data_IF_392331777711
#
_entry.id   IF_392331777711
#
_cell.length_a   1.000
_cell.length_b   1.000
_cell.length_c   1.000
_cell.angle_alpha   90.00
_cell.angle_beta   90.00
_cell.angle_gamma   90.00
#
_symmetry.space_group_name_H-M   'P 1'
#
loop_
_entity.id
_entity.type
_entity.pdbx_description
1 polymer ?
#
# COMPACT_ATOMS: atom_id res chain seq x y z
N UNK A 1 -54.90 -44.96 -22.18
CA UNK A 1 -55.47 -45.40 -21.59
C UNK A 1 -55.62 -46.75 -21.93
N UNK A 2 -55.84 -47.76 -20.71
CA UNK A 2 -55.95 -49.22 -21.32
C UNK A 2 -54.71 -50.02 -21.40
N UNK A 3 -54.78 -51.33 -21.01
CA UNK A 3 -55.31 -52.18 -19.82
C UNK A 3 -54.57 -53.16 -19.45
N UNK A 4 -54.88 -53.34 -17.67
CA UNK A 4 -53.97 -54.05 -16.98
C UNK A 4 -54.34 -55.49 -17.26
N UNK A 5 -54.07 -56.66 -16.99
CA UNK A 5 -54.14 -58.18 -16.37
C UNK A 5 -54.04 -58.49 -15.53
N UNK A 6 -55.02 -59.39 -14.48
CA UNK A 6 -54.97 -59.68 -13.20
C UNK A 6 -54.13 -60.84 -12.66
N UNK A 7 -53.94 -60.83 -11.65
CA UNK A 7 -54.66 -62.29 -10.76
C UNK A 7 -53.99 -62.34 -9.71
N UNK A 8 -54.97 -61.84 -8.52
CA UNK A 8 -55.68 -62.64 -6.70
C UNK A 8 -54.21 -62.68 -6.29
N UNK A 9 -54.51 -61.92 -4.91
CA UNK A 9 -55.48 -62.17 -3.68
C UNK A 9 -54.20 -63.19 -2.52
N UNK A 10 -54.94 -63.12 -1.26
CA UNK A 10 -55.21 -62.07 -0.43
C UNK A 10 -54.37 -61.91 0.50
N UNK A 11 -54.44 -60.64 1.72
CA UNK A 11 -54.50 -60.28 3.19
C UNK A 11 -54.96 -61.16 4.71
N UNK A 12 -54.62 -61.54 5.49
CA UNK A 12 -54.20 -60.13 6.95
C UNK A 12 -53.72 -60.68 7.99
N UNK A 13 -53.12 -59.72 8.57
CA UNK A 13 -53.02 -59.09 10.11
C UNK A 13 -51.86 -58.68 10.81
N UNK A 14 -52.02 -57.51 10.44
CA UNK A 14 -52.21 -56.83 12.20
C UNK A 14 -50.83 -56.45 13.00
N UNK A 15 -50.44 -55.36 13.55
CA UNK A 15 -49.64 -55.06 14.64
C UNK A 15 -48.42 -54.45 14.79
N UNK A 16 -48.10 -53.00 15.17
CA UNK A 16 -46.69 -52.26 15.18
C UNK A 16 -45.73 -53.51 16.39
N UNK A 17 -44.31 -53.00 16.74
CA UNK A 17 -43.11 -53.16 16.27
C UNK A 17 -42.54 -54.09 17.23
N UNK A 18 -41.26 -54.75 16.97
CA UNK A 18 -40.22 -54.28 17.90
C UNK A 18 -38.65 -53.16 17.42
N UNK A 19 -38.13 -52.64 17.85
CA UNK A 19 -37.45 -51.69 17.82
C UNK A 19 -35.53 -52.70 17.71
N UNK A 20 -35.03 -52.13 17.05
CA UNK A 20 -33.69 -53.14 17.17
C UNK A 20 -32.62 -53.09 16.00
N UNK A 21 -32.37 -51.26 15.52
CA UNK A 21 -31.50 -51.47 14.83
C UNK A 21 -30.14 -50.20 15.57
N UNK A 22 -29.56 -50.79 16.37
CA UNK A 22 -28.68 -50.42 16.82
C UNK A 22 -27.78 -48.94 15.37
N UNK A 23 -27.55 -47.77 16.39
CA UNK A 23 -26.92 -46.36 15.35
C UNK A 23 -25.56 -46.78 16.24
N UNK A 24 -24.42 -47.29 15.66
CA UNK A 24 -23.06 -47.21 15.78
C UNK A 24 -22.60 -45.53 16.01
N UNK A 25 -22.35 -44.63 16.78
CA UNK A 25 -21.90 -43.48 16.61
C UNK A 25 -20.67 -43.42 16.46
N UNK A 26 -19.99 -42.31 15.85
CA UNK A 26 -18.56 -41.56 15.45
C UNK A 26 -17.98 -42.65 13.89
N UNK A 27 -18.80 -41.64 13.04
CA UNK A 27 -18.23 -40.88 11.66
C UNK A 27 -18.63 -39.33 11.22
N UNK A 28 -18.29 -39.10 12.48
CA UNK A 28 -18.00 -37.66 12.22
C UNK A 28 -17.96 -36.91 10.94
N UNK A 29 -18.19 -36.07 10.14
CA UNK A 29 -17.64 -35.77 9.10
C UNK A 29 -16.73 -34.83 9.81
N UNK A 30 -15.54 -35.17 9.09
CA UNK A 30 -14.44 -33.83 9.23
C UNK A 30 -14.48 -32.43 8.61
N UNK A 31 -15.22 -31.46 9.52
CA UNK A 31 -15.31 -30.36 9.14
C UNK A 31 -13.78 -29.68 8.07
N UNK A 32 -14.06 -29.75 6.54
CA UNK A 32 -13.04 -28.79 6.05
C UNK A 32 -13.26 -27.17 6.09
N UNK A 33 -12.46 -27.18 7.35
CA UNK A 33 -11.91 -25.92 7.21
C UNK A 33 -12.08 -25.16 6.33
N UNK A 34 -12.96 -23.93 6.02
CA UNK A 34 -13.06 -23.41 5.13
C UNK A 34 -11.55 -22.60 5.07
N UNK A 35 -10.42 -23.10 3.68
CA UNK A 35 -9.13 -22.89 3.95
C UNK A 35 -9.29 -21.16 4.11
N UNK A 36 -8.89 -20.85 4.95
CA UNK A 36 -8.57 -19.10 5.46
C UNK A 36 -7.83 -18.63 4.24
N UNK A 37 -8.27 -17.67 3.36
CA UNK A 37 -7.71 -16.68 2.36
C UNK A 37 -5.68 -16.67 3.10
N UNK A 38 -5.41 -17.13 2.51
CA UNK A 38 -3.48 -16.40 3.01
C UNK A 38 -4.09 -15.20 3.23
N UNK A 39 -3.27 -14.86 4.42
CA UNK A 39 -2.77 -13.44 4.66
C UNK A 39 -2.04 -12.71 3.08
N UNK A 40 -2.53 -11.23 2.88
CA UNK A 40 -1.74 -10.34 1.86
C UNK A 40 -0.15 -10.81 1.55
N UNK A 41 -0.04 -10.74 2.71
CA UNK A 41 1.60 -11.08 2.85
C UNK A 41 2.04 -11.93 2.42
N UNK A 42 1.55 -13.15 3.21
CA UNK A 42 1.60 -14.59 2.49
C UNK A 42 1.76 -15.18 0.81
N UNK A 43 0.63 -14.23 0.58
CA UNK A 43 0.64 -14.01 -1.20
C UNK A 43 1.42 -13.54 -1.71
N UNK A 44 1.96 -12.08 -1.13
CA UNK A 44 2.99 -11.33 -1.27
C UNK A 44 4.17 -12.04 -1.71
N UNK A 45 4.67 -12.67 -0.65
CA UNK A 45 5.69 -14.24 -0.40
C UNK A 45 6.06 -14.85 -1.33
N UNK A 46 4.90 -15.58 -1.36
CA UNK A 46 4.49 -16.33 -2.93
C UNK A 46 4.53 -15.43 -4.07
N UNK A 47 4.39 -14.64 -4.56
CA UNK A 47 4.53 -13.75 -5.60
C UNK A 47 6.23 -12.92 -5.79
N UNK A 48 7.00 -13.60 -4.96
CA UNK A 48 8.12 -12.45 -4.82
C UNK A 48 9.16 -13.64 -5.50
N UNK A 49 9.69 -13.11 -6.53
CA UNK A 49 10.79 -13.74 -7.12
C UNK A 49 12.29 -13.26 -7.04
N UNK A 50 12.34 -12.09 -6.49
CA UNK A 50 14.21 -12.26 -5.75
C UNK A 50 14.19 -12.28 -4.04
N UNK A 51 15.47 -12.46 -3.87
CA UNK A 51 15.47 -13.47 -2.19
C UNK A 51 14.97 -12.12 -1.64
N UNK A 52 15.40 -10.39 -2.23
CA UNK A 52 15.86 -9.43 -1.37
C UNK A 52 13.96 -9.12 -1.20
N UNK A 53 13.18 -9.03 -2.31
CA UNK A 53 12.03 -8.86 -2.48
C UNK A 53 11.42 -9.81 -0.99
N UNK A 54 11.56 -11.05 -1.18
CA UNK A 54 11.02 -12.10 -0.03
C UNK A 54 11.81 -11.52 1.58
N UNK A 55 13.23 -11.10 1.19
CA UNK A 55 13.30 -10.28 3.02
C UNK A 55 12.61 -9.32 3.31
N UNK A 56 12.87 -8.41 2.33
CA UNK A 56 11.91 -7.12 2.98
C UNK A 56 10.28 -7.76 3.08
N UNK A 57 9.90 -8.37 2.19
CA UNK A 57 8.26 -8.80 3.37
C UNK A 57 7.94 -9.81 4.20
N UNK A 58 9.12 -10.66 4.53
CA UNK A 58 9.08 -11.28 5.65
C UNK A 58 9.51 -10.78 6.98
N UNK A 59 10.52 -9.51 7.16
CA UNK A 59 11.11 -8.87 8.01
C UNK A 59 10.28 -7.94 8.59
N UNK A 60 9.40 -6.99 7.51
CA UNK A 60 8.64 -6.12 7.88
C UNK A 60 7.64 -6.74 9.47
N UNK A 61 7.61 -5.57 9.93
CA UNK A 61 7.20 -5.57 11.16
C UNK A 61 5.87 -5.25 11.06
N UNK A 62 4.72 -5.97 12.03
CA UNK A 62 3.55 -5.50 12.13
C UNK A 62 2.61 -4.52 11.44
N UNK A 63 3.38 -3.09 11.76
CA UNK A 63 2.74 -1.79 11.45
C UNK A 63 3.56 -1.79 9.58
N UNK A 64 4.54 -2.21 9.68
CA UNK A 64 5.37 -1.94 8.22
C UNK A 64 4.44 -3.17 6.90
N UNK A 65 3.31 -4.03 7.85
CA UNK A 65 2.66 -4.75 7.09
C UNK A 65 1.69 -4.27 6.74
N UNK A 66 1.06 -3.65 7.64
CA UNK A 66 -0.17 -2.40 7.48
C UNK A 66 -0.05 -1.48 6.66
N UNK A 67 1.14 -0.93 6.49
CA UNK A 67 1.16 -0.32 5.52
C UNK A 67 1.95 -0.25 4.05
N UNK A 68 2.01 -2.16 4.07
CA UNK A 68 2.27 -2.54 2.76
C UNK A 68 0.99 -3.17 2.13
N UNK A 69 -0.07 -3.35 3.06
CA UNK A 69 -1.61 -3.76 2.72
C UNK A 69 -2.56 -2.53 2.46
N UNK A 70 -2.03 -1.20 3.19
CA UNK A 70 -2.26 0.29 2.47
C UNK A 70 -2.08 0.54 1.10
N UNK A 71 -0.95 0.46 0.68
CA UNK A 71 0.19 0.76 -0.21
C UNK A 71 -0.48 -0.24 -1.45
N UNK A 72 -0.75 -1.92 -1.50
CA UNK A 72 -1.62 -2.71 -2.31
C UNK A 72 -3.05 -2.39 -2.51
N UNK A 73 -3.58 -1.89 -1.80
CA UNK A 73 -4.84 -1.32 -1.88
C UNK A 73 -5.15 -0.33 -3.07
N UNK A 74 -3.94 0.74 -2.71
CA UNK A 74 -4.10 1.66 -3.62
C UNK A 74 -3.14 1.70 -5.10
N UNK A 75 -2.31 0.23 -5.18
CA UNK A 75 -1.52 0.24 -5.93
C UNK A 75 -1.13 -1.21 -6.12
N UNK A 76 -2.47 -2.48 -6.48
CA UNK A 76 -2.68 -3.81 -6.92
C UNK A 76 -1.33 -4.37 -7.15
N UNK A 77 -0.78 -4.82 -5.92
CA UNK A 77 1.05 -5.77 -6.24
C UNK A 77 0.74 -6.99 -7.17
N UNK A 78 1.97 -7.01 -8.20
CA UNK A 78 1.85 -8.11 -8.62
C UNK A 78 3.03 -8.85 -8.60
N UNK A 79 3.49 -10.08 -9.14
CA UNK A 79 5.11 -10.26 -8.83
C UNK A 79 6.02 -9.28 -9.69
N UNK A 80 5.61 -8.62 -11.08
CA UNK A 80 7.15 -7.55 -11.68
C UNK A 80 7.14 -6.55 -10.78
N UNK A 81 5.72 -5.80 -10.38
CA UNK A 81 5.46 -4.66 -9.55
C UNK A 81 6.61 -4.60 -8.08
N UNK A 82 6.37 -5.75 -7.78
CA UNK A 82 7.32 -5.92 -6.46
C UNK A 82 8.65 -6.21 -6.61
N UNK A 83 9.32 -6.40 -7.67
CA UNK A 83 10.45 -6.53 -8.12
C UNK A 83 11.43 -4.77 -8.75
N UNK A 84 9.95 -4.33 -9.72
CA UNK A 84 10.30 -2.96 -9.73
C UNK A 84 10.33 -2.10 -8.67
N UNK A 85 9.72 -2.37 -7.31
CA UNK A 85 9.48 -1.66 -6.25
C UNK A 85 10.98 -1.93 -5.52
N UNK A 86 11.39 -3.15 -5.54
CA UNK A 86 12.62 -3.70 -4.78
C UNK A 86 13.65 -3.15 -5.41
N UNK A 87 13.86 -2.88 -6.93
CA UNK A 87 14.99 -2.74 -7.64
C UNK A 87 15.00 -0.90 -7.36
N UNK A 88 14.19 -0.21 -6.98
CA UNK A 88 14.00 1.16 -7.45
C UNK A 88 14.41 1.42 -5.41
N UNK A 89 14.28 0.54 -4.72
CA UNK A 89 14.98 0.74 -3.39
C UNK A 89 16.11 0.37 -3.28
N UNK A 90 16.64 -0.56 -4.03
CA UNK A 90 18.26 -1.15 -3.66
C UNK A 90 18.86 0.21 -4.85
N UNK A 91 18.00 0.68 -6.07
CA UNK A 91 18.73 1.87 -6.41
C UNK A 91 18.62 3.07 -5.21
N UNK A 92 17.74 3.24 -4.72
CA UNK A 92 17.80 3.92 -3.88
C UNK A 92 19.17 4.20 -2.52
N UNK A 93 19.18 2.79 -1.91
CA UNK A 93 19.98 2.48 -1.21
C UNK A 93 21.40 2.85 -1.58
N UNK A 94 21.90 2.32 -3.12
CA UNK A 94 23.27 2.63 -3.36
C UNK A 94 23.41 3.69 -3.21
N UNK A 95 22.47 4.98 -3.75
CA UNK A 95 22.74 6.09 -3.87
C UNK A 95 23.04 7.07 -2.31
N UNK A 96 22.84 6.34 -1.32
CA UNK A 96 22.48 6.60 0.25
C UNK A 96 20.74 7.31 0.09
N UNK A 97 20.32 6.92 -0.70
CA UNK A 97 19.02 7.99 -0.57
C UNK A 97 17.84 7.87 0.31
N UNK A 98 17.92 6.16 0.99
CA UNK A 98 17.49 5.53 1.51
C UNK A 98 17.37 4.32 2.12
N UNK A 99 17.27 4.37 3.35
CA UNK A 99 17.66 2.26 3.92
C UNK A 99 16.97 1.25 3.21
N UNK A 100 17.36 0.20 3.14
CA UNK A 100 16.73 -1.31 2.45
C UNK A 100 15.62 -1.98 3.68
N UNK A 101 14.76 -0.92 3.96
CA UNK A 101 13.66 -1.56 4.81
C UNK A 101 12.11 -1.72 4.25
N UNK A 102 11.48 -2.56 5.09
CA UNK A 102 10.37 -2.36 4.43
C UNK A 102 9.24 -0.59 4.57
N UNK A 103 9.39 -0.44 5.36
CA UNK A 103 9.41 1.18 5.78
C UNK A 103 9.13 1.97 4.12
N UNK A 104 10.51 2.02 3.37
CA UNK A 104 10.81 2.70 2.24
C UNK A 104 10.81 1.81 1.07
N UNK A 105 10.75 0.46 1.06
CA UNK A 105 9.96 -0.74 0.58
C UNK A 105 8.73 0.11 -0.34
N UNK A 106 7.83 0.23 0.90
CA UNK A 106 6.36 0.87 1.21
C UNK A 106 6.47 1.99 0.17
N UNK A 107 7.71 3.00 0.48
CA UNK A 107 7.54 4.17 -0.12
C UNK A 107 7.68 4.31 -1.74
N UNK A 108 8.98 3.04 -2.47
CA UNK A 108 9.10 3.08 -3.57
C UNK A 108 8.05 2.39 -4.09
N UNK A 109 7.00 1.58 -3.87
CA UNK A 109 5.24 1.11 -4.15
C UNK A 109 4.71 2.62 -4.62
N UNK A 110 4.22 3.40 -3.26
CA UNK A 110 3.70 4.64 -3.62
C UNK A 110 4.40 5.46 -4.80
N UNK A 111 5.70 5.63 -4.61
CA UNK A 111 6.36 6.49 -6.04
C UNK A 111 6.41 5.49 -7.52
N UNK A 112 6.32 4.72 -7.92
CA UNK A 112 6.13 3.72 -8.45
C UNK A 112 4.65 4.09 -9.12
N UNK A 113 3.44 3.80 -8.03
CA UNK A 113 1.98 3.48 -8.40
C UNK A 113 1.81 5.32 -9.35
N UNK A 114 2.04 6.55 -8.23
CA UNK A 114 1.91 7.57 -8.81
C UNK A 114 2.51 8.49 -9.59
N UNK A 115 3.67 7.83 -10.22
CA UNK A 115 4.30 8.20 -11.34
C UNK A 115 3.61 7.60 -12.44
N UNK A 116 3.42 6.29 -12.46
CA UNK A 116 2.57 5.81 -13.54
C UNK A 116 1.17 6.17 -13.80
N UNK A 117 0.77 6.39 -12.93
CA UNK A 117 -1.07 7.57 -12.89
C UNK A 117 -0.61 8.69 -13.52
N UNK A 118 0.25 8.97 -12.92
CA UNK A 118 0.69 10.56 -13.41
C UNK A 118 1.31 10.66 -15.12
N UNK A 119 1.43 9.45 -16.10
CA UNK A 119 1.20 9.11 -17.00
C UNK A 119 -0.18 8.39 -17.25
N UNK A 120 -0.67 9.05 -16.83
CA UNK A 120 -2.23 7.67 -17.30
C UNK A 120 -2.72 6.20 -17.33
N UNK A 121 -1.66 5.90 -17.15
CA UNK A 121 -1.57 4.08 -16.45
C UNK A 121 -1.96 4.17 -15.11
N UNK A 122 -2.92 3.39 -15.34
CA UNK A 122 -4.04 3.03 -13.98
C UNK A 122 -3.45 1.55 -13.30
N UNK A 123 -2.27 1.60 -11.94
CA UNK A 123 -1.76 0.49 -11.79
C UNK A 123 -2.88 -0.85 -11.42
N UNK A 124 -4.17 -0.54 -11.15
CA UNK A 124 -5.37 -1.34 -11.05
C UNK A 124 -5.42 -2.46 -12.25
N UNK A 125 -5.16 -1.87 -13.30
CA UNK A 125 -5.62 -2.92 -14.60
C UNK A 125 -4.25 -3.35 -15.19
N UNK A 126 -3.61 -3.10 -14.60
CA UNK A 126 -1.99 -3.86 -14.62
C UNK A 126 -1.62 -5.08 -14.61
N UNK A 127 -1.48 -6.11 -14.78
CA UNK A 127 -0.81 -7.69 -14.86
C UNK A 127 0.50 -7.72 -15.54
N UNK A 128 1.16 -8.62 -14.83
CA UNK A 128 2.61 -9.08 -14.74
C UNK A 128 3.02 -9.13 -16.67
N UNK A 129 2.17 -9.53 -16.96
CA UNK A 129 2.57 -9.49 -18.56
C UNK A 129 2.22 -8.03 -19.32
N UNK A 130 1.67 -7.11 -18.83
CA UNK A 130 1.71 -5.78 -19.23
C UNK A 130 3.31 -5.13 -18.49
N UNK A 131 3.68 -5.13 -17.62
CA UNK A 131 5.21 -4.58 -16.97
C UNK A 131 6.06 -5.59 -17.23
N UNK A 132 5.91 -6.68 -17.93
CA UNK A 132 6.81 -7.37 -18.93
C UNK A 132 7.32 -7.00 -20.29
N UNK A 133 6.06 -6.45 -20.83
CA UNK A 133 6.23 -5.83 -21.73
C UNK A 133 6.63 -4.31 -22.18
N UNK A 134 6.22 -3.66 -20.93
CA UNK A 134 6.69 -2.52 -20.83
C UNK A 134 7.79 -1.53 -19.99
N UNK A 135 9.05 -2.90 -19.63
CA UNK A 135 9.87 -2.61 -18.90
C UNK A 135 10.90 -1.83 -19.62
N UNK A 136 10.90 -0.65 -20.54
CA UNK A 136 10.94 0.73 -20.53
C UNK A 136 10.34 2.23 -20.16
N UNK A 137 9.08 1.70 -19.38
CA UNK A 137 8.32 2.55 -18.34
C UNK A 137 9.02 2.44 -17.05
N UNK A 138 9.99 1.57 -16.87
CA UNK A 138 10.54 1.43 -15.35
C UNK A 138 11.71 2.19 -15.54
N UNK A 139 12.31 1.97 -16.46
CA UNK A 139 13.54 3.19 -17.34
C UNK A 139 13.00 4.42 -16.93
N UNK A 140 12.11 4.91 -17.21
CA UNK A 140 10.82 5.92 -16.80
C UNK A 140 10.81 6.40 -15.58
N UNK A 141 10.48 5.72 -14.51
CA UNK A 141 10.14 5.38 -13.66
C UNK A 141 11.58 6.04 -12.76
N UNK A 142 12.80 5.30 -13.34
CA UNK A 142 13.57 5.53 -12.92
C UNK A 142 14.34 7.17 -12.75
N UNK A 143 14.12 7.16 -14.24
CA UNK A 143 14.84 8.50 -14.56
C UNK A 143 14.34 10.12 -13.89
N UNK A 144 13.06 9.50 -13.82
CA UNK A 144 11.68 10.76 -13.23
C UNK A 144 12.07 10.06 -11.40
N UNK A 145 12.68 9.32 -10.82
CA UNK A 145 13.05 8.90 -9.33
C UNK A 145 14.15 9.83 -9.26
N UNK A 146 15.59 9.44 -10.22
CA UNK A 146 16.42 10.28 -9.63
C UNK A 146 16.63 11.79 -10.16
N UNK A 147 15.54 12.43 -11.07
CA UNK A 147 15.65 13.95 -11.61
C UNK A 147 15.16 14.72 -10.05
N UNK A 148 14.06 13.95 -9.52
CA UNK A 148 13.52 14.45 -8.17
C UNK A 148 14.31 15.04 -7.88
N UNK A 149 14.97 13.60 -7.00
CA UNK A 149 16.19 13.54 -5.62
C UNK A 149 17.18 14.34 -6.16
N UNK A 150 17.85 14.44 -7.10
CA UNK A 150 19.08 15.33 -7.22
C UNK A 150 18.71 16.83 -7.35
N UNK A 151 17.38 16.98 -8.18
CA UNK A 151 16.81 18.21 -7.31
C UNK A 151 16.84 18.66 -6.04
N UNK A 152 15.86 17.98 -4.76
CA UNK A 152 15.62 17.90 -3.84
C UNK A 152 17.42 17.75 -2.94
N UNK A 153 17.82 17.26 -3.22
CA UNK A 153 19.43 17.59 -2.90
C UNK A 153 20.56 18.69 -3.43
N UNK A 154 19.99 19.29 -4.58
CA UNK A 154 20.54 20.51 -5.39
C UNK A 154 19.98 21.32 -4.06
N UNK A 155 18.94 21.93 -4.18
CA UNK A 155 17.91 22.40 -3.30
C UNK A 155 18.11 22.50 -1.88
N UNK A 156 18.54 21.32 -1.11
CA UNK A 156 19.14 21.21 0.15
C UNK A 156 20.43 21.98 0.17
N UNK A 157 21.42 21.98 -0.29
CA UNK A 157 22.83 22.39 -0.06
C UNK A 157 22.98 23.47 -0.67
N UNK A 158 21.84 24.80 -1.00
CA UNK A 158 21.76 25.81 -0.84
C UNK A 158 20.54 26.23 0.15
N UNK A 159 19.92 25.85 0.07
CA UNK A 159 18.76 26.27 1.64
C UNK A 159 18.76 25.20 2.83
N UNK A 160 19.94 24.75 4.03
CA UNK A 160 19.45 23.86 5.00
C UNK A 160 18.12 23.86 5.37
N UNK A 161 17.15 23.11 4.79
CA UNK A 161 15.90 23.27 6.49
C UNK A 161 16.24 22.67 7.58
N UNK A 162 15.67 23.01 8.38
CA UNK A 162 15.91 22.43 9.91
C UNK A 162 15.41 21.21 9.90
N UNK A 163 14.54 20.91 9.46
CA UNK A 163 13.94 19.62 9.00
C UNK A 163 13.44 19.05 7.47
N UNK A 164 13.67 17.23 7.45
CA UNK A 164 13.64 17.33 5.71
C UNK A 164 12.36 16.38 6.20
N UNK A 165 12.15 15.58 5.00
CA UNK A 165 11.77 14.13 4.73
C UNK A 165 12.42 12.72 5.55
N UNK A 166 11.59 11.98 5.74
CA UNK A 166 12.84 11.30 6.57
C UNK A 166 13.92 10.22 6.13
N UNK A 167 14.09 10.01 4.57
CA UNK A 167 14.61 10.00 3.24
C UNK A 167 14.07 10.53 2.22
N UNK A 168 15.30 10.27 1.26
CA UNK A 168 14.83 11.14 -0.03
C UNK A 168 13.84 10.32 -1.04
N UNK A 169 13.76 9.27 -0.48
CA UNK A 169 12.87 8.19 -1.66
C UNK A 169 11.38 8.43 -0.86
N UNK A 170 11.51 9.12 0.70
CA UNK A 170 9.84 9.57 1.51
C UNK A 170 9.59 10.89 0.50
N UNK A 171 10.87 11.39 0.68
CA UNK A 171 10.43 12.64 -0.26
C UNK A 171 10.28 12.61 -1.59
N UNK A 172 10.68 12.12 -2.59
CA UNK A 172 10.01 11.51 -3.80
C UNK A 172 8.57 11.00 -3.85
N UNK A 173 8.55 10.10 -2.87
CA UNK A 173 6.84 9.35 -3.10
C UNK A 173 6.30 10.46 -2.68
N UNK A 174 6.11 10.99 -1.93
CA UNK A 174 5.07 12.28 -0.77
C UNK A 174 5.09 13.40 -2.32
N UNK A 175 6.41 13.98 -3.15
CA UNK A 175 6.15 14.90 -4.00
C UNK A 175 5.60 14.48 -5.46
N UNK A 176 5.69 12.78 -5.52
CA UNK A 176 5.15 12.25 -6.43
C UNK A 176 3.54 12.43 -6.52
N UNK A 177 2.56 12.01 -5.24
CA UNK A 177 1.60 12.07 -4.93
C UNK A 177 1.27 13.53 -4.74
N UNK A 178 1.38 14.47 -4.28
CA UNK A 178 0.53 15.68 -3.98
C UNK A 178 1.43 16.98 -4.42
N UNK A 179 2.69 17.12 -4.75
CA UNK A 179 3.32 17.92 -5.83
C UNK A 179 3.20 17.83 -7.47
N UNK A 180 2.88 16.73 -8.02
CA UNK A 180 3.28 16.39 -9.38
C UNK A 180 1.58 17.16 -9.81
N UNK A 181 0.64 16.51 -9.50
CA UNK A 181 -0.88 16.88 -9.85
C UNK A 181 -1.00 18.65 -9.55
N UNK A 182 -0.15 19.69 -8.91
CA UNK A 182 -0.09 20.95 -8.49
C UNK A 182 0.92 21.68 -9.93
N UNK A 183 1.76 20.61 -11.19
CA UNK A 183 2.41 21.34 -11.96
C UNK A 183 4.02 21.64 -11.01
N UNK A 184 4.13 21.69 -9.67
CA UNK A 184 5.13 21.97 -9.22
C UNK A 184 6.53 21.15 -9.17
N UNK A 185 7.58 21.80 -9.24
CA UNK A 185 9.40 21.27 -9.44
C UNK A 185 8.97 20.59 -7.81
N UNK A 186 10.17 19.63 -7.50
CA UNK A 186 10.79 19.28 -6.56
C UNK A 186 11.09 20.65 -5.65
N UNK A 187 11.53 21.31 -6.30
CA UNK A 187 12.33 22.64 -5.27
C UNK A 187 11.25 23.64 -5.14
N UNK A 188 10.24 24.06 -5.95
CA UNK A 188 9.17 24.36 -5.66
C UNK A 188 8.20 23.88 -3.75
N UNK A 189 8.35 22.75 -4.36
CA UNK A 189 7.54 21.90 -3.35
C UNK A 189 8.31 22.12 -1.41
N UNK A 190 9.51 22.22 -1.59
CA UNK A 190 10.10 22.20 -0.97
C UNK A 190 10.48 23.71 -0.22
N UNK A 191 10.07 24.57 -1.04
CA UNK A 191 10.05 26.00 -1.07
C UNK A 191 8.95 26.47 -0.33
N UNK A 192 7.95 25.52 -0.79
CA UNK A 192 6.23 25.90 0.44
C UNK A 192 6.47 25.57 1.98
N UNK A 193 7.49 23.82 1.59
CA UNK A 193 7.46 23.58 3.30
C UNK A 193 8.72 24.85 3.91
N UNK A 194 9.29 25.42 4.02
CA UNK A 194 9.94 26.88 4.06
C UNK A 194 9.61 27.41 4.85
N UNK A 195 8.61 28.21 3.67
CA UNK A 195 7.88 29.32 3.83
C UNK A 195 6.73 29.02 5.40
N UNK A 196 6.13 27.38 4.92
CA UNK A 196 5.38 27.29 6.33
C UNK A 196 5.80 27.24 7.43
N UNK A 197 7.21 26.56 7.55
CA UNK A 197 8.26 26.90 8.59
C UNK A 197 7.96 27.88 9.75
N UNK A 198 7.65 29.05 8.59
CA UNK A 198 7.48 30.50 9.34
C UNK A 198 6.69 30.90 10.36
N UNK A 199 5.66 30.21 9.39
CA UNK A 199 4.38 30.21 10.43
C UNK A 199 4.16 29.71 11.75
N UNK A 200 3.35 30.24 12.30
CA UNK A 200 3.40 29.65 13.60
C UNK A 200 2.64 28.27 14.14
N UNK A 201 3.24 27.45 14.64
CA UNK A 201 2.64 26.21 15.20
C UNK A 201 2.02 25.79 16.13
N UNK A 202 1.30 24.53 15.68
CA UNK A 202 0.67 23.80 16.95
C UNK A 202 0.67 22.70 16.99
N UNK A 203 -0.36 22.06 17.96
CA UNK A 203 0.43 20.37 18.77
C UNK A 203 -1.43 19.87 18.39
N UNK A 204 -1.58 19.37 17.57
CA UNK A 204 -2.82 18.84 17.28
C UNK A 204 -3.27 17.17 18.09
N UNK A 205 -1.46 16.76 18.26
CA UNK A 205 -1.60 15.78 19.71
C UNK A 205 -0.57 15.43 19.86
N UNK A 206 -0.44 14.67 20.87
CA UNK A 206 0.83 14.27 21.01
C UNK A 206 2.03 14.11 19.90
N UNK A 207 3.12 14.58 19.90
CA UNK A 207 4.17 13.98 18.77
C UNK A 207 4.23 14.53 17.46
N UNK A 208 2.32 15.37 17.33
CA UNK A 208 2.88 15.79 16.47
C UNK A 208 2.78 17.51 16.15
N UNK A 209 3.72 18.34 15.53
CA UNK A 209 3.91 19.78 15.18
C UNK A 209 3.12 19.97 13.88
N UNK A 210 2.04 20.87 13.83
CA UNK A 210 1.33 21.44 12.52
C UNK A 210 1.70 22.65 11.96
N UNK A 211 1.88 23.00 10.95
CA UNK A 211 2.28 24.50 10.39
C UNK A 211 1.03 24.83 9.59
N UNK A 212 0.33 25.61 9.54
CA UNK A 212 -0.95 26.02 8.89
C UNK A 212 -0.87 27.03 8.25
N UNK A 213 -0.90 27.12 6.50
CA UNK A 213 -1.11 28.54 5.59
C UNK A 213 -1.93 28.65 5.96
N UNK A 214 -2.33 30.26 5.90
CA UNK A 214 -3.33 31.52 5.83
C UNK A 214 -3.60 30.95 4.45
N UNK A 215 -4.11 32.36 3.99
CA UNK A 215 -4.73 32.98 2.66
C UNK A 215 -3.53 32.85 1.69
N UNK A 216 -2.25 33.44 2.13
CA UNK A 216 -1.27 33.66 1.61
C UNK A 216 -0.58 32.57 1.15
N UNK A 217 -0.52 31.39 2.14
CA UNK A 217 -0.19 30.31 1.77
C UNK A 217 -1.24 29.02 1.10
N UNK A 218 -2.24 29.54 0.44
CA UNK A 218 -3.56 29.01 -0.05
C UNK A 218 -4.21 27.56 0.54
N UNK A 219 -3.95 27.48 2.25
CA UNK A 219 -4.32 26.52 3.15
C UNK A 219 -3.12 25.67 2.60
N UNK A 220 -2.20 25.15 2.59
CA UNK A 220 -1.18 24.50 2.77
C UNK A 220 -1.26 23.69 4.24
N UNK A 221 -0.78 22.78 4.22
CA UNK A 221 -0.59 22.46 6.09
C UNK A 221 0.86 21.46 5.89
N UNK A 222 1.59 21.55 7.02
CA UNK A 222 2.75 21.42 7.19
C UNK A 222 2.59 20.21 8.35
N UNK A 223 3.15 18.86 8.88
CA UNK A 223 2.97 18.05 9.92
C UNK A 223 4.47 17.78 9.86
N UNK A 224 5.13 17.99 10.99
CA UNK A 224 6.30 17.43 11.57
C UNK A 224 5.75 16.09 12.28
N UNK A 225 6.44 15.29 12.34
CA UNK A 225 6.48 13.93 13.29
C UNK A 225 8.28 14.47 14.11
N UNK A 226 7.24 14.35 15.46
CA UNK A 226 8.43 14.64 16.98
C UNK A 226 8.48 13.69 17.71
N UNK A 227 8.62 12.45 17.23
CA UNK A 227 8.11 11.19 17.79
C UNK A 227 9.55 10.53 17.71
N UNK A 228 10.36 9.71 18.24
CA UNK A 228 11.13 9.04 18.33
C UNK A 228 12.55 9.12 18.59
N UNK A 229 13.44 8.52 18.36
CA UNK A 229 14.86 8.64 18.27
C UNK A 229 15.53 9.43 17.43
N UNK A 230 14.87 9.18 16.43
CA UNK A 230 15.58 9.59 14.67
C UNK A 230 15.34 11.24 14.60
N UNK A 231 14.72 12.13 15.17
CA UNK A 231 14.72 13.42 15.56
C UNK A 231 12.85 13.79 15.14
N UNK A 232 13.26 15.35 14.45
CA UNK A 232 12.24 15.60 13.89
C UNK A 232 11.97 15.75 12.73
N UNK A 233 11.43 15.65 11.86
CA UNK A 233 11.10 15.05 10.79
C UNK A 233 9.81 15.55 9.98
N UNK A 234 9.83 16.06 8.72
CA UNK A 234 8.43 16.37 7.87
C UNK A 234 8.01 15.22 7.44
N UNK A 235 6.44 14.65 8.23
CA UNK A 235 5.62 13.93 7.66
C UNK A 235 4.52 13.49 6.66
N UNK A 236 4.19 14.94 6.57
CA UNK A 236 3.42 15.28 5.10
C UNK A 236 3.25 17.02 5.00
N UNK A 237 3.16 17.48 3.26
CA UNK A 237 2.84 18.55 3.24
C UNK A 237 1.78 18.19 2.29
N UNK A 238 0.78 19.12 2.37
CA UNK A 238 -0.08 19.09 1.35
C UNK A 238 -1.08 20.23 1.20
N UNK A 239 -1.94 20.65 -0.09
CA UNK A 239 -2.84 21.48 0.52
C UNK A 239 -4.25 20.81 0.89
N UNK A 240 -4.34 21.82 1.40
CA UNK A 240 -5.60 21.28 2.61
C UNK A 240 -6.81 21.06 1.70
N UNK A 241 -7.08 21.43 0.31
CA UNK A 241 -8.43 21.34 -0.45
C UNK A 241 -7.94 20.01 -1.23
N UNK A 242 -6.29 19.23 -1.84
CA UNK A 242 -6.49 17.62 -1.95
C UNK A 242 -7.10 16.87 -0.76
N UNK A 243 -7.30 17.28 0.06
CA UNK A 243 -7.76 16.25 1.29
C UNK A 243 -9.53 15.87 1.32
N UNK A 244 -9.87 14.95 0.34
CA UNK A 244 -10.83 14.30 1.12
C UNK A 244 -11.04 13.25 1.61
N UNK A 245 -10.73 12.82 3.24
CA UNK A 245 -11.13 12.33 4.21
C UNK A 245 -12.00 11.26 3.43
N UNK A 246 -12.29 10.32 2.85
CA UNK A 246 -13.57 9.27 2.85
C UNK A 246 -13.90 9.46 4.12
N UNK A 247 -15.46 9.93 4.10
CA UNK A 247 -15.80 9.34 5.68
C UNK A 247 -16.14 7.80 5.81
N UNK A 248 -15.47 6.99 7.00
CA UNK A 248 -15.72 5.96 7.31
C UNK A 248 -17.33 5.46 7.35
N UNK A 249 -18.10 5.19 6.30
CA UNK A 249 -19.36 4.91 6.12
C UNK A 249 -19.29 3.67 7.02
N UNK A 250 -19.10 3.41 8.47
CA UNK A 250 -19.76 1.95 8.82
C UNK A 250 -21.21 1.53 8.47
N UNK A 251 -20.98 0.48 7.69
CA UNK A 251 -21.92 -0.20 6.97
C UNK A 251 -21.88 -1.68 8.01
#
# INVERSE_FOLDING_TARGET
MMYSGHYIQPTIYGSTPPHGYQQSPWTTPIPVEPCQPASLIERLLGMARSQQTFEILRTATTTERREIERANDAYPLNGIFLEWTTHLLQTAASRGDAPPNAYQWKQAVVFIGETLISQGIHPAHLNDHWFQMNQHCYHFVLARYIAIVDEAKFHRARRPLPFFFRWYLCFASHFAKHGVSLGMTPSEYLQQAEELLKEPSFFPKPGCKVHKGGKKHKGWLLYLDTRGSDGVFIKTLYLKDDFLPRPIQLI
#
